data_IF_193476548824
#
_entry.id   IF_193476548824
#
_cell.length_a   1.000
_cell.length_b   1.000
_cell.length_c   1.000
_cell.angle_alpha   90.00
_cell.angle_beta   90.00
_cell.angle_gamma   90.00
#
_symmetry.space_group_name_H-M   'P 1'
#
loop_
_entity.id
_entity.type
_entity.pdbx_description
1 polymer ?
#
# COMPACT_ATOMS: atom_id res chain seq x y z
N UNK A 1 8.42 10.43 69.45
CA UNK A 1 9.03 11.59 68.50
C UNK A 1 8.99 11.45 67.05
N UNK A 2 8.00 11.55 66.65
CA UNK A 2 7.75 12.83 65.81
C UNK A 2 9.08 13.42 65.22
N UNK A 3 8.76 13.28 64.09
CA UNK A 3 8.97 14.38 62.74
C UNK A 3 8.59 13.97 61.58
N UNK A 4 7.76 14.54 61.19
CA UNK A 4 6.78 14.34 60.18
C UNK A 4 7.79 15.84 59.35
N UNK A 5 8.08 15.56 57.95
CA UNK A 5 7.85 16.51 56.87
C UNK A 5 7.70 15.85 55.20
N UNK A 6 6.35 15.86 55.32
CA UNK A 6 5.71 15.97 53.62
C UNK A 6 6.42 16.82 52.86
N UNK A 7 6.74 17.04 51.79
CA UNK A 7 6.26 18.00 49.91
C UNK A 7 6.66 16.81 49.53
N UNK A 8 5.55 16.41 48.62
CA UNK A 8 5.23 16.72 47.38
C UNK A 8 5.95 16.87 46.63
N UNK A 9 5.63 15.96 45.04
CA UNK A 9 5.54 16.37 43.38
C UNK A 9 5.68 15.07 42.87
N UNK A 10 4.64 15.24 41.82
CA UNK A 10 4.64 13.80 40.99
C UNK A 10 5.20 13.56 40.26
N UNK A 11 6.09 12.59 39.82
CA UNK A 11 7.03 11.97 39.06
C UNK A 11 6.25 11.08 38.20
N UNK A 12 4.73 10.96 37.38
CA UNK A 12 4.51 10.37 36.51
C UNK A 12 5.85 10.45 34.87
N UNK A 13 6.76 9.43 35.18
CA UNK A 13 7.67 9.54 34.47
C UNK A 13 6.26 7.66 33.45
N UNK A 14 5.48 8.12 32.38
CA UNK A 14 5.46 7.60 31.63
C UNK A 14 6.42 7.11 30.55
N UNK A 15 6.81 5.97 30.50
CA UNK A 15 8.09 5.77 29.33
C UNK A 15 6.90 5.88 28.06
N UNK A 16 6.33 7.37 27.95
CA UNK A 16 6.16 6.97 25.76
C UNK A 16 7.39 6.97 25.41
N UNK A 17 8.31 5.88 25.30
CA UNK A 17 8.90 5.48 24.36
C UNK A 17 8.54 5.56 23.12
N UNK A 18 8.84 6.95 22.31
CA UNK A 18 9.07 7.40 20.93
C UNK A 18 7.89 6.80 20.14
N UNK A 19 6.50 7.17 20.12
CA UNK A 19 5.87 6.61 18.75
C UNK A 19 6.21 8.39 17.69
N UNK A 20 7.58 8.97 17.65
CA UNK A 20 7.32 10.21 17.39
C UNK A 20 8.60 10.24 16.26
N UNK A 21 9.69 9.13 16.32
CA UNK A 21 10.94 8.91 14.77
C UNK A 21 10.58 7.92 14.18
N UNK A 22 9.76 7.21 13.91
CA UNK A 22 9.45 6.03 12.76
C UNK A 22 8.93 7.25 11.37
N UNK A 23 8.54 8.26 11.43
CA UNK A 23 8.31 9.25 10.17
C UNK A 23 8.98 9.76 9.26
N UNK A 24 10.54 9.10 9.30
CA UNK A 24 11.41 9.34 8.36
C UNK A 24 12.22 8.36 7.38
N UNK A 25 11.36 7.77 7.04
CA UNK A 25 12.30 6.62 5.26
C UNK A 25 11.21 6.30 4.57
N UNK A 26 9.98 6.97 4.16
CA UNK A 26 9.41 6.60 3.00
C UNK A 26 10.12 6.84 1.54
N UNK A 27 11.44 7.00 1.75
CA UNK A 27 12.50 7.27 0.65
C UNK A 27 13.66 6.70 -0.06
N UNK A 28 13.60 5.20 1.26
CA UNK A 28 15.13 4.73 0.75
C UNK A 28 14.82 3.68 -0.50
N UNK A 29 15.58 4.06 -1.67
CA UNK A 29 15.85 2.96 -2.51
C UNK A 29 15.54 1.63 -2.53
N UNK A 30 14.18 1.56 -3.00
CA UNK A 30 13.19 0.20 -2.64
C UNK A 30 13.64 -0.87 -2.70
N UNK A 31 14.08 -1.59 -1.76
CA UNK A 31 13.90 -2.91 -2.12
C UNK A 31 12.67 -3.46 -2.58
N UNK A 32 12.85 -4.19 -4.12
CA UNK A 32 11.33 -4.35 -4.64
C UNK A 32 10.42 -5.29 -3.79
N UNK A 33 9.19 -5.28 -3.67
CA UNK A 33 8.27 -6.13 -3.11
C UNK A 33 8.60 -7.77 -3.25
N UNK A 34 9.41 -7.68 -4.80
CA UNK A 34 9.80 -8.76 -4.93
C UNK A 34 10.40 -9.76 -4.44
N UNK A 35 11.74 -9.32 -3.46
CA UNK A 35 12.88 -9.12 -2.45
C UNK A 35 12.44 -9.48 -1.73
N UNK A 36 11.73 -8.84 -0.67
CA UNK A 36 11.54 -9.27 0.68
C UNK A 36 10.87 -10.65 1.03
N UNK A 37 11.17 -11.29 1.92
CA UNK A 37 10.33 -12.47 2.46
C UNK A 37 8.95 -12.37 2.75
N UNK A 38 8.14 -13.37 2.79
CA UNK A 38 6.86 -13.62 3.34
C UNK A 38 6.73 -12.50 5.12
N UNK A 39 7.27 -13.60 5.75
CA UNK A 39 7.31 -12.73 6.84
C UNK A 39 7.48 -10.96 7.26
N UNK A 40 8.81 -10.58 6.44
CA UNK A 40 8.82 -9.18 6.00
C UNK A 40 7.83 -8.45 5.55
N UNK A 41 7.00 -9.19 4.71
CA UNK A 41 6.22 -8.46 3.99
C UNK A 41 4.88 -8.77 5.23
N UNK A 42 4.42 -9.24 5.79
CA UNK A 42 3.73 -9.46 6.84
C UNK A 42 3.87 -9.19 7.87
N UNK A 43 4.79 -8.41 8.23
CA UNK A 43 5.24 -7.46 9.58
C UNK A 43 4.88 -6.50 9.31
N UNK A 44 5.49 -6.14 7.82
CA UNK A 44 5.35 -4.61 7.35
C UNK A 44 4.02 -4.25 7.67
N UNK A 45 3.00 -5.29 6.89
CA UNK A 45 1.37 -4.78 6.59
C UNK A 45 0.69 -4.78 8.07
N UNK A 46 1.21 -5.77 8.77
CA UNK A 46 0.65 -5.74 10.28
C UNK A 46 0.83 -4.70 10.68
N UNK A 47 2.38 -4.15 11.21
CA UNK A 47 3.05 -2.90 12.19
C UNK A 47 1.78 -1.45 11.08
N UNK A 48 1.95 -1.54 9.84
CA UNK A 48 1.13 -0.03 9.14
C UNK A 48 -0.30 -0.31 9.70
N UNK A 49 -1.46 -1.30 9.90
CA UNK A 49 -2.68 -1.70 9.96
C UNK A 49 -2.62 -1.41 11.52
N UNK A 50 -1.67 -2.18 12.29
CA UNK A 50 -1.88 -1.66 14.17
C UNK A 50 -1.88 0.23 14.34
N UNK A 51 -1.00 0.90 13.39
CA UNK A 51 -0.56 2.26 13.28
C UNK A 51 -1.98 2.71 13.20
N UNK A 52 -2.58 2.02 11.82
CA UNK A 52 -3.84 3.17 11.60
C UNK A 52 -5.67 2.73 12.18
N UNK A 53 -5.26 1.31 13.06
CA UNK A 53 -6.55 1.23 13.29
C UNK A 53 -6.41 0.76 14.82
N UNK A 54 -5.35 0.99 15.80
CA UNK A 54 -4.96 1.17 16.87
C UNK A 54 -5.08 -0.59 17.54
N UNK A 55 -5.02 -1.67 16.81
CA UNK A 55 -4.79 -2.82 17.35
C UNK A 55 -4.64 -3.46 18.54
N UNK A 56 -5.09 -4.06 18.89
CA UNK A 56 -5.01 -4.83 20.05
C UNK A 56 -3.99 -6.28 19.71
N UNK A 57 -3.12 -6.38 21.13
CA UNK A 57 -1.91 -7.59 20.82
C UNK A 57 -2.59 -8.57 20.06
N UNK A 58 -3.91 -8.98 20.46
CA UNK A 58 -4.43 -10.54 19.85
C UNK A 58 -5.26 -9.97 18.76
N UNK A 59 -5.37 -9.14 18.28
CA UNK A 59 -6.06 -8.40 17.20
C UNK A 59 -4.47 -8.83 16.04
N UNK A 60 -3.44 -8.11 16.34
CA UNK A 60 -2.10 -7.80 15.72
C UNK A 60 -1.73 -9.13 15.48
N UNK A 61 -1.98 -10.57 16.28
CA UNK A 61 -1.59 -11.70 16.29
C UNK A 61 -2.05 -12.35 14.82
N UNK A 62 -3.22 -12.44 15.21
CA UNK A 62 -4.47 -13.10 14.12
C UNK A 62 -4.24 -11.91 12.46
N UNK A 63 -4.14 -10.75 12.95
CA UNK A 63 -3.80 -9.67 11.34
C UNK A 63 -2.23 -10.72 10.41
N UNK A 64 -1.60 -10.72 11.72
CA UNK A 64 0.17 -11.53 11.07
C UNK A 64 -0.34 -12.70 10.48
N UNK A 65 -0.86 -13.57 11.19
CA UNK A 65 -1.11 -14.99 10.70
C UNK A 65 -1.57 -14.49 9.41
N UNK A 66 -2.55 -14.06 9.41
CA UNK A 66 -3.36 -13.63 7.95
C UNK A 66 -2.68 -13.25 6.72
N UNK A 67 -1.86 -12.02 7.63
CA UNK A 67 -1.04 -11.48 6.29
C UNK A 67 0.55 -12.61 5.55
N UNK A 68 0.78 -13.62 6.75
CA UNK A 68 1.69 -14.12 6.51
C UNK A 68 1.18 -15.11 5.30
N UNK A 69 0.14 -15.85 5.63
CA UNK A 69 -0.45 -16.90 4.93
C UNK A 69 -0.86 -16.12 3.29
N UNK A 70 -0.91 -15.36 3.01
CA UNK A 70 -1.23 -14.05 1.60
C UNK A 70 -0.20 -14.00 0.95
N UNK A 71 0.68 -13.18 1.77
CA UNK A 71 2.38 -12.75 1.50
C UNK A 71 2.86 -14.37 0.78
N UNK A 72 2.80 -15.56 1.81
CA UNK A 72 3.91 -17.11 1.20
C UNK A 72 2.47 -17.31 -0.41
N UNK A 73 1.15 -17.40 -0.46
CA UNK A 73 0.70 -17.75 -1.55
C UNK A 73 0.29 -16.75 -2.89
N UNK A 74 1.22 -15.51 -2.30
CA UNK A 74 1.69 -14.32 -3.33
C UNK A 74 3.43 -14.84 -3.85
N UNK A 75 4.27 -15.44 -3.19
CA UNK A 75 5.17 -16.01 -3.51
C UNK A 75 5.25 -17.40 -4.03
N UNK A 76 4.91 -18.03 -3.96
CA UNK A 76 4.45 -19.10 -4.58
C UNK A 76 3.60 -19.12 -6.13
N UNK A 77 2.51 -17.65 -6.40
CA UNK A 77 2.37 -17.57 -7.37
C UNK A 77 3.43 -16.96 -8.20
N UNK A 78 4.20 -16.29 -7.71
CA UNK A 78 4.78 -15.06 -8.32
C UNK A 78 6.40 -16.81 -8.90
N UNK A 79 6.63 -17.45 -8.21
CA UNK A 79 7.34 -18.61 -8.40
C UNK A 79 6.76 -19.24 -9.73
N UNK A 80 5.24 -19.00 -9.79
CA UNK A 80 5.22 -19.81 -11.31
C UNK A 80 4.97 -19.28 -12.32
N UNK A 81 4.34 -18.08 -12.30
CA UNK A 81 4.24 -16.77 -13.18
C UNK A 81 6.03 -16.75 -13.56
N UNK A 82 6.79 -16.98 -13.42
CA UNK A 82 8.27 -16.51 -13.64
C UNK A 82 8.78 -17.96 -14.29
N UNK A 83 8.59 -19.25 -13.56
CA UNK A 83 8.70 -20.15 -14.73
C UNK A 83 7.76 -20.23 -15.87
N UNK A 84 6.59 -19.93 -15.97
CA UNK A 84 5.58 -19.89 -17.05
C UNK A 84 6.42 -18.76 -18.38
N UNK A 85 6.77 -17.79 -17.48
CA UNK A 85 7.48 -17.35 -17.93
C UNK A 85 8.26 -17.24 -19.05
N UNK A 86 9.31 -18.01 -18.39
CA UNK A 86 10.76 -19.09 -19.33
C UNK A 86 10.45 -20.14 -20.00
N UNK A 87 9.34 -20.38 -19.76
CA UNK A 87 8.92 -21.97 -20.61
C UNK A 87 8.22 -20.80 -21.88
N UNK A 88 7.32 -19.94 -21.83
CA UNK A 88 7.50 -19.20 -23.01
C UNK A 88 8.40 -18.40 -23.73
N UNK A 89 9.23 -17.87 -23.16
CA UNK A 89 10.72 -16.98 -23.47
C UNK A 89 11.14 -18.09 -24.38
N UNK A 90 11.42 -19.68 -24.20
CA UNK A 90 11.94 -20.88 -24.56
C UNK A 90 11.29 -20.95 -25.58
N UNK A 91 10.21 -21.43 -25.52
CA UNK A 91 8.99 -21.54 -26.95
C UNK A 91 8.89 -20.93 -28.23
N UNK A 92 9.26 -19.35 -27.30
CA UNK A 92 9.42 -18.47 -28.60
C UNK A 92 10.75 -18.10 -29.47
N UNK A 93 11.96 -18.24 -28.90
CA UNK A 93 13.18 -18.77 -29.19
C UNK A 93 13.28 -20.02 -30.47
N UNK A 94 12.71 -21.17 -29.94
CA UNK A 94 12.55 -22.21 -30.47
C UNK A 94 11.77 -22.14 -31.85
N UNK A 95 10.40 -21.14 -31.81
CA UNK A 95 10.04 -20.87 -32.86
C UNK A 95 11.15 -20.17 -34.06
N UNK A 96 11.23 -19.02 -33.20
CA UNK A 96 12.05 -18.01 -33.92
C UNK A 96 13.33 -18.96 -34.58
N UNK A 97 13.73 -19.71 -33.86
CA UNK A 97 14.89 -20.42 -34.92
C UNK A 97 14.13 -21.65 -36.06
N UNK A 98 13.50 -22.18 -35.57
CA UNK A 98 12.57 -22.86 -36.86
C UNK A 98 11.99 -21.93 -37.82
N UNK A 99 11.54 -20.82 -37.55
CA UNK A 99 11.08 -20.00 -38.77
C UNK A 99 12.19 -19.27 -39.92
N UNK A 100 13.54 -19.14 -38.72
CA UNK A 100 14.56 -18.66 -39.75
C UNK A 100 15.37 -20.00 -40.63
N UNK A 101 15.28 -21.28 -40.22
CA UNK A 101 15.32 -22.37 -41.11
C UNK A 101 14.61 -22.79 -42.50
N UNK A 102 13.38 -21.98 -42.18
CA UNK A 102 12.92 -22.48 -43.27
C UNK A 102 13.08 -21.25 -44.66
N UNK A 103 13.49 -20.51 -43.94
CA UNK A 103 13.58 -18.93 -44.98
C UNK A 103 14.74 -18.83 -46.00
N UNK A 104 14.24 -18.15 -46.98
CA UNK A 104 15.94 -18.07 -48.52
C UNK A 104 16.64 -16.60 -47.55
N UNK A 105 17.72 -17.12 -47.38
CA UNK A 105 18.20 -15.82 -47.56
C UNK A 105 17.81 -14.16 -47.57
N UNK A 106 17.58 -13.84 -48.18
CA UNK A 106 16.46 -12.43 -48.93
C UNK A 106 15.76 -12.45 -47.95
N UNK A 107 14.56 -13.28 -47.44
CA UNK A 107 13.42 -13.45 -46.68
C UNK A 107 13.66 -13.35 -45.25
N UNK A 108 15.02 -14.13 -44.72
CA UNK A 108 15.62 -13.69 -43.49
C UNK A 108 15.88 -12.15 -43.27
N UNK A 109 16.38 -11.46 -44.09
CA UNK A 109 16.40 -10.56 -44.17
C UNK A 109 15.44 -9.17 -43.77
N UNK A 110 14.05 -9.55 -44.60
CA UNK A 110 12.86 -9.30 -44.82
C UNK A 110 12.56 -9.40 -43.26
N UNK A 111 12.87 -10.45 -42.89
CA UNK A 111 11.99 -11.00 -40.87
C UNK A 111 13.02 -10.04 -40.31
N UNK A 112 14.47 -9.91 -39.88
CA UNK A 112 14.88 -9.01 -39.04
C UNK A 112 14.15 -7.74 -38.83
N UNK A 113 14.31 -7.20 -40.22
CA UNK A 113 13.50 -5.46 -40.11
C UNK A 113 12.28 -5.77 -39.72
N UNK A 114 11.44 -6.62 -40.38
CA UNK A 114 10.26 -6.45 -39.72
C UNK A 114 10.32 -7.11 -38.27
N UNK A 115 11.07 -7.95 -37.37
CA UNK A 115 11.37 -8.19 -35.76
C UNK A 115 11.61 -6.40 -35.40
N UNK A 116 12.66 -6.49 -35.77
CA UNK A 116 13.25 -5.23 -34.81
C UNK A 116 11.80 -3.90 -35.28
N UNK A 117 11.32 -3.83 -36.50
CA UNK A 117 10.33 -2.67 -36.17
C UNK A 117 8.98 -3.18 -35.52
N UNK A 118 9.11 -4.50 -35.02
CA UNK A 118 7.83 -4.56 -34.09
C UNK A 118 8.56 -4.63 -32.76
N UNK A 119 9.56 -4.83 -32.47
CA UNK A 119 10.56 -4.36 -31.25
C UNK A 119 10.66 -2.76 -30.51
N UNK A 120 10.84 -2.03 -32.11
CA UNK A 120 10.81 -0.75 -31.45
C UNK A 120 9.45 -0.16 -31.20
N UNK A 121 8.00 -0.63 -31.86
CA UNK A 121 7.07 -0.17 -31.60
C UNK A 121 6.76 -0.67 -30.46
N UNK A 122 7.10 -1.89 -29.41
CA UNK A 122 6.48 -1.95 -28.38
C UNK A 122 7.48 -1.36 -27.41
N UNK A 123 8.31 -1.00 -27.71
CA UNK A 123 9.52 -0.23 -26.98
C UNK A 123 8.90 1.03 -26.38
N UNK A 124 8.38 1.96 -28.15
CA UNK A 124 8.07 3.45 -27.60
C UNK A 124 6.42 3.14 -27.31
N UNK A 125 5.62 2.48 -27.48
CA UNK A 125 4.48 2.13 -26.32
C UNK A 125 4.95 2.44 -24.87
N UNK A 126 5.84 1.36 -24.59
CA UNK A 126 6.50 1.21 -23.16
C UNK A 126 6.63 2.57 -22.73
N UNK A 127 7.68 3.15 -23.74
CA UNK A 127 8.25 4.95 -23.01
C UNK A 127 6.73 5.75 -22.71
N UNK A 128 5.99 5.45 -24.14
CA UNK A 128 5.04 6.20 -23.99
C UNK A 128 3.72 6.43 -22.95
N UNK A 129 3.67 4.68 -22.18
CA UNK A 129 2.99 4.49 -20.96
C UNK A 129 3.65 5.07 -19.85
N UNK A 130 4.87 5.20 -19.62
CA UNK A 130 5.74 4.89 -18.89
C UNK A 130 5.96 6.77 -18.45
N UNK A 131 5.57 7.73 -19.33
CA UNK A 131 5.37 9.26 -19.43
C UNK A 131 3.96 9.40 -19.58
N UNK A 132 3.46 9.10 -20.01
CA UNK A 132 1.63 8.92 -19.07
C UNK A 132 1.19 8.68 -17.56
N UNK A 133 2.07 7.78 -17.15
CA UNK A 133 2.22 7.61 -15.84
C UNK A 133 2.67 8.07 -15.00
N UNK A 134 3.69 8.94 -15.75
CA UNK A 134 4.61 9.92 -15.26
C UNK A 134 3.79 11.32 -14.98
N UNK A 135 3.05 11.80 -16.13
CA UNK A 135 2.04 13.02 -16.21
C UNK A 135 1.16 13.13 -15.26
N UNK A 136 0.10 11.48 -15.31
CA UNK A 136 -0.81 11.34 -14.47
C UNK A 136 0.26 10.92 -12.62
N UNK A 137 1.21 11.31 -12.50
CA UNK A 137 1.39 11.42 -11.45
C UNK A 137 2.03 12.68 -11.13
N UNK A 138 1.98 13.75 -11.76
CA UNK A 138 2.32 15.46 -11.46
C UNK A 138 1.34 15.00 -9.97
N UNK A 139 1.80 16.01 -8.80
CA UNK A 139 1.04 15.53 -7.62
C UNK A 139 -0.57 15.68 -7.85
N UNK A 140 -1.18 15.33 -7.75
CA UNK A 140 -2.43 15.34 -7.04
C UNK A 140 -2.34 16.02 -5.91
N UNK A 141 -1.95 17.73 -6.38
CA UNK A 141 -1.42 18.81 -5.01
C UNK A 141 -2.20 18.41 -3.99
N UNK A 142 -1.46 18.29 -2.84
CA UNK A 142 -1.70 17.81 -1.13
C UNK A 142 -2.16 18.86 -0.96
N UNK A 143 -1.69 20.14 -1.36
CA UNK A 143 -2.70 21.77 -1.23
C UNK A 143 -4.15 21.35 -1.65
N UNK A 144 -3.95 21.15 -3.08
CA UNK A 144 -5.53 20.76 -3.57
C UNK A 144 -6.65 19.97 -2.03
N UNK A 145 -5.56 18.92 -1.65
CA UNK A 145 -6.57 17.89 -0.86
C UNK A 145 -6.69 18.53 0.54
N UNK A 146 -5.74 19.41 1.18
CA UNK A 146 -5.95 20.45 2.39
C UNK A 146 -6.87 21.38 2.12
N UNK A 147 -6.71 22.04 1.14
CA UNK A 147 -8.06 22.93 0.32
C UNK A 147 -9.13 22.47 0.71
N UNK A 148 -9.38 21.45 -0.32
CA UNK A 148 -11.12 20.39 -0.20
C UNK A 148 -11.11 19.91 0.88
N UNK A 149 -10.48 19.45 2.09
CA UNK A 149 -10.31 19.40 3.26
C UNK A 149 -11.07 20.55 4.31
N UNK A 150 -10.03 21.54 4.21
CA UNK A 150 -11.02 22.94 4.48
C UNK A 150 -11.83 23.14 4.36
N UNK A 151 -12.33 23.37 2.93
CA UNK A 151 -13.80 23.67 2.59
C UNK A 151 -15.02 22.48 3.00
N UNK A 152 -14.56 21.33 2.79
CA UNK A 152 -15.34 20.29 3.44
C UNK A 152 -15.67 20.64 5.33
N UNK A 153 -14.56 21.10 5.66
CA UNK A 153 -14.56 21.18 7.16
C UNK A 153 -14.98 22.68 7.59
N UNK A 154 -14.90 23.91 6.79
CA UNK A 154 -15.94 24.95 6.73
C UNK A 154 -17.26 25.52 6.74
N UNK A 155 -17.31 24.19 5.52
CA UNK A 155 -18.90 24.09 5.03
C UNK A 155 -19.74 23.26 6.53
N UNK A 156 -19.13 22.39 7.64
CA UNK A 156 -19.72 22.12 8.18
C UNK A 156 -19.36 22.66 9.84
N UNK A 157 -18.91 24.06 9.39
CA UNK A 157 -18.74 24.86 10.80
C UNK A 157 -19.85 26.18 10.52
N UNK A 158 -20.69 26.09 9.27
CA UNK A 158 -21.30 27.27 8.86
C UNK A 158 -22.89 26.87 8.94
N UNK A 159 -23.00 25.48 8.99
CA UNK A 159 -24.17 24.65 9.08
C UNK A 159 -24.50 24.28 10.59
N UNK A 160 -23.78 24.50 11.75
CA UNK A 160 -24.17 24.10 12.71
C UNK A 160 -25.95 25.29 13.66
N UNK A 161 -26.76 24.54 13.14
CA UNK A 161 -27.93 25.40 14.19
C UNK A 161 -27.52 25.54 15.52
N UNK A 162 -27.37 26.94 16.02
CA UNK A 162 -27.75 27.13 17.22
C UNK A 162 -28.72 26.32 18.29
N UNK A 163 -28.16 25.51 19.06
CA UNK A 163 -29.16 25.25 20.42
C UNK A 163 -30.37 24.18 19.54
N UNK A 164 -29.88 22.76 19.56
CA UNK A 164 -31.18 21.95 20.08
C UNK A 164 -31.18 21.43 21.30
N UNK A 165 -31.56 21.37 22.13
CA UNK A 165 -32.10 21.22 23.36
C UNK A 165 -32.35 19.77 22.60
N UNK A 166 -31.95 18.21 23.56
CA UNK A 166 -32.30 16.70 23.06
C UNK A 166 -33.96 16.79 23.85
N UNK A 167 -35.02 16.64 23.23
CA UNK A 167 -36.02 16.54 23.38
C UNK A 167 -35.99 15.19 24.56
N UNK A 168 -36.05 15.25 25.59
CA UNK A 168 -36.14 13.71 26.51
C UNK A 168 -37.55 13.08 26.24
N UNK A 169 -37.68 12.58 25.50
CA UNK A 169 -38.76 11.48 25.16
C UNK A 169 -38.67 10.07 24.74
N UNK A 170 -37.75 9.77 24.71
CA UNK A 170 -37.62 8.27 24.93
C UNK A 170 -36.85 7.15 26.65
N UNK A 171 -37.09 8.34 27.83
CA UNK A 171 -36.81 7.29 28.97
C UNK A 171 -37.89 7.12 29.70
N UNK A 172 -38.87 6.91 28.89
CA UNK A 172 -40.51 6.92 29.61
C UNK A 172 -40.94 5.78 29.15
N UNK A 173 -40.37 4.46 28.92
CA UNK A 173 -41.15 3.48 28.42
C UNK A 173 -40.37 2.16 28.34
N UNK A 174 -39.30 2.19 29.85
CA UNK A 174 -38.33 0.83 30.19
C UNK A 174 -38.68 1.04 31.79
N UNK A 175 -39.99 1.46 32.16
CA UNK A 175 -40.15 1.37 33.61
C UNK A 175 -41.87 1.03 33.61
N UNK A 176 -42.61 0.80 32.29
CA UNK A 176 -43.48 0.18 32.07
C UNK A 176 -43.87 -1.68 32.06
N UNK A 177 -43.01 -2.19 32.19
CA UNK A 177 -43.58 -3.52 31.98
C UNK A 177 -42.95 -4.08 33.25
N UNK A 178 -43.40 -4.00 34.39
CA UNK A 178 -43.61 -5.28 35.61
C UNK A 178 -44.20 -6.39 34.65
#
# INVERSE_FOLDING_TARGET
MKKILLFATLFAFAITTSAQERGKEFGQKGMRTSDMTPEAIAQKQTEHMKERLGLTPDQEKKLYDLNLKFAKDRKARQEVIRAERRQMLSKAKEKDSLVRSILTPDQKRFYYIYRDMQMQKMRDKAKHRKEMMRQNQKPFNRQHMDAERQHMNSQHQEGAPHNAQIPNTQQKQIQKSK
#
